data_IF_602753021748
#
_entry.id   IF_602753021748
#
_cell.length_a   1.000
_cell.length_b   1.000
_cell.length_c   1.000
_cell.angle_alpha   90.00
_cell.angle_beta   90.00
_cell.angle_gamma   90.00
#
_symmetry.space_group_name_H-M   'P 1'
#
loop_
_entity.id
_entity.type
_entity.pdbx_description
1 polymer ?
#
# COMPACT_ATOMS: atom_id res chain seq x y z
N UNK A 1 18.34 18.63 4.87
CA UNK A 1 17.27 17.34 5.19
C UNK A 1 16.60 17.25 6.24
N UNK A 2 15.35 17.22 6.18
CA UNK A 2 14.90 17.21 6.78
C UNK A 2 14.32 16.07 8.34
N UNK A 3 14.01 15.75 9.57
CA UNK A 3 14.46 14.79 10.00
C UNK A 3 13.79 13.27 9.85
N UNK A 4 11.98 13.85 9.08
CA UNK A 4 11.57 12.81 8.55
C UNK A 4 12.41 12.31 7.26
N UNK A 5 12.83 12.83 6.31
CA UNK A 5 13.46 12.43 5.53
C UNK A 5 14.91 11.39 5.79
N UNK A 6 15.43 12.14 6.56
CA UNK A 6 17.01 11.44 7.39
C UNK A 6 16.35 9.63 8.49
N UNK A 7 15.43 10.05 9.04
CA UNK A 7 14.64 8.66 9.25
C UNK A 7 14.42 7.84 8.28
N UNK A 8 13.46 8.11 7.45
CA UNK A 8 13.06 7.50 5.89
C UNK A 8 13.91 7.24 5.14
N UNK A 9 15.22 7.30 4.94
CA UNK A 9 16.37 6.79 4.44
C UNK A 9 17.23 6.02 5.37
N UNK A 10 17.44 6.40 6.31
CA UNK A 10 17.76 5.37 7.21
C UNK A 10 17.10 4.26 7.18
N UNK A 11 15.52 3.98 7.46
CA UNK A 11 15.28 2.79 8.00
C UNK A 11 14.77 1.96 5.67
N UNK A 12 14.81 2.87 4.92
CA UNK A 12 15.01 2.12 3.45
C UNK A 12 16.47 1.40 3.62
N UNK A 13 17.68 1.70 3.95
CA UNK A 13 18.85 1.03 4.27
C UNK A 13 18.18 -0.10 4.98
N UNK A 14 18.50 0.29 6.10
CA UNK A 14 17.79 -0.95 7.04
C UNK A 14 16.94 -1.96 6.30
N UNK A 15 15.85 -1.68 5.69
CA UNK A 15 14.90 -2.27 5.02
C UNK A 15 15.51 -3.57 3.80
N UNK A 16 17.09 -2.71 3.29
CA UNK A 16 17.52 -3.16 1.77
C UNK A 16 18.27 -4.07 2.57
N UNK A 17 19.18 -3.66 3.72
CA UNK A 17 20.11 -5.11 4.61
C UNK A 17 19.07 -6.15 4.65
N UNK A 18 17.63 -6.33 5.23
CA UNK A 18 17.21 -6.97 5.71
C UNK A 18 15.88 -7.37 4.76
N UNK A 19 16.40 -8.00 3.73
CA UNK A 19 15.36 -8.07 2.45
C UNK A 19 14.62 -9.29 2.12
N UNK A 20 15.55 -10.52 3.17
CA UNK A 20 14.87 -11.78 3.27
C UNK A 20 13.61 -11.39 4.37
N UNK A 21 13.64 -10.93 5.15
CA UNK A 21 12.52 -10.44 6.36
C UNK A 21 11.36 -9.79 5.67
N UNK A 22 11.65 -8.63 4.68
CA UNK A 22 10.86 -7.81 4.15
C UNK A 22 10.17 -8.70 3.55
N UNK A 23 10.57 -9.64 2.36
CA UNK A 23 9.93 -10.60 1.98
C UNK A 23 8.84 -11.52 2.60
N UNK A 24 9.06 -11.86 3.24
CA UNK A 24 8.62 -12.73 4.33
C UNK A 24 7.12 -12.13 4.93
N UNK A 25 7.61 -10.80 5.66
CA UNK A 25 6.59 -9.94 6.37
C UNK A 25 5.06 -9.56 4.92
N UNK A 26 6.31 -9.25 3.91
CA UNK A 26 5.13 -8.66 2.56
C UNK A 26 4.10 -10.03 2.63
N UNK A 27 4.87 -11.33 2.19
CA UNK A 27 3.76 -12.34 2.02
C UNK A 27 2.83 -12.46 3.11
N UNK A 28 3.56 -12.65 4.36
CA UNK A 28 2.24 -12.56 5.46
C UNK A 28 1.85 -11.92 5.30
N UNK A 29 2.01 -10.23 5.41
CA UNK A 29 1.11 -9.52 5.21
C UNK A 29 -0.09 -9.28 4.35
N UNK A 30 -0.16 -9.99 2.99
CA UNK A 30 -0.85 -10.22 1.95
C UNK A 30 -1.15 -11.10 1.90
N UNK A 31 -1.31 -12.35 2.24
CA UNK A 31 -1.93 -13.55 3.05
C UNK A 31 -3.17 -13.48 4.03
N UNK A 32 -2.78 -12.24 5.10
CA UNK A 32 -3.74 -11.64 6.12
C UNK A 32 -4.63 -10.75 5.75
N UNK A 33 -4.45 -9.90 4.55
CA UNK A 33 -5.00 -8.56 4.23
C UNK A 33 -6.07 -9.15 3.18
N UNK A 34 -5.72 -10.85 2.33
CA UNK A 34 -6.37 -11.39 1.05
C UNK A 34 -7.49 -12.47 2.18
N UNK A 35 -6.99 -12.66 3.17
CA UNK A 35 -7.89 -13.48 4.24
C UNK A 35 -9.10 -12.66 4.49
N UNK A 36 -9.20 -11.56 5.26
CA UNK A 36 -9.67 -10.71 5.04
C UNK A 36 -10.52 -9.79 4.35
N UNK A 37 -10.41 -9.75 3.17
CA UNK A 37 -11.25 -9.40 2.37
C UNK A 37 -11.76 -10.59 1.86
N UNK A 38 -11.57 -11.51 1.29
CA UNK A 38 -12.42 -12.51 1.37
C UNK A 38 -13.45 -12.92 2.47
N UNK A 39 -13.63 -12.85 3.18
CA UNK A 39 -14.09 -12.69 4.64
C UNK A 39 -15.12 -11.71 4.05
N UNK A 40 -14.73 -10.42 4.16
CA UNK A 40 -15.81 -8.79 3.71
C UNK A 40 -16.60 -9.76 2.60
N UNK A 41 -15.96 -10.12 1.40
CA UNK A 41 -16.83 -10.38 0.50
C UNK A 41 -17.48 -11.01 0.39
N UNK A 42 -17.51 -12.80 1.29
CA UNK A 42 -18.50 -13.45 1.91
C UNK A 42 -19.75 -12.60 2.76
N UNK A 43 -19.37 -12.08 3.35
CA UNK A 43 -20.15 -11.04 4.51
C UNK A 43 -21.01 -10.46 3.40
N UNK A 44 -20.66 -9.76 2.56
CA UNK A 44 -21.23 -8.98 1.89
C UNK A 44 -22.28 -9.68 0.84
N UNK A 45 -21.75 -11.04 0.51
CA UNK A 45 -22.46 -12.33 -0.36
C UNK A 45 -21.85 -11.25 -2.00
N UNK A 46 -20.71 -11.13 -2.27
CA UNK A 46 -20.24 -10.35 -3.51
C UNK A 46 -19.09 -11.03 -3.89
N UNK A 47 -18.86 -11.56 -5.17
CA UNK A 47 -17.67 -11.47 -6.04
C UNK A 47 -16.92 -10.60 -6.54
N UNK A 48 -17.59 -9.05 -6.58
CA UNK A 48 -17.35 -7.93 -7.28
C UNK A 48 -16.40 -7.27 -6.40
N UNK A 49 -14.83 -7.17 -6.51
CA UNK A 49 -13.94 -6.77 -5.88
C UNK A 49 -13.50 -5.43 -6.04
N UNK A 50 -14.16 -4.54 -7.51
CA UNK A 50 -14.32 -2.77 -7.51
C UNK A 50 -15.39 -2.53 -6.15
N UNK A 51 -16.72 -2.99 -5.91
CA UNK A 51 -17.35 -2.70 -4.70
C UNK A 51 -16.32 -2.62 -3.57
N UNK A 52 -15.16 -2.86 -3.31
CA UNK A 52 -14.45 -3.30 -1.98
C UNK A 52 -13.74 -2.01 -2.24
N UNK A 53 -13.87 -1.18 -1.17
CA UNK A 53 -12.79 -0.24 -1.52
C UNK A 53 -12.07 -0.14 0.06
N UNK A 54 -10.37 0.06 -0.69
CA UNK A 54 -9.63 0.12 0.12
C UNK A 54 -8.69 1.14 0.67
N UNK A 55 -8.49 1.83 1.67
CA UNK A 55 -7.57 2.95 1.99
C UNK A 55 -5.91 2.75 2.37
N UNK A 56 -5.38 3.00 1.76
CA UNK A 56 -4.36 2.32 2.15
C UNK A 56 -3.36 3.33 2.51
N UNK A 57 -3.15 3.79 3.96
CA UNK A 57 -2.32 5.38 4.46
C UNK A 57 -0.76 4.29 4.59
N UNK A 58 -0.12 5.63 4.12
CA UNK A 58 1.18 5.82 4.07
C UNK A 58 1.49 4.87 3.20
N UNK A 59 1.30 5.08 1.90
CA UNK A 59 1.24 4.08 1.02
C UNK A 59 2.94 3.46 0.36
N UNK A 60 3.74 4.58 0.77
CA UNK A 60 4.90 4.21 0.23
C UNK A 60 4.77 4.61 -1.46
N UNK A 61 5.42 3.72 -1.88
CA UNK A 61 5.59 3.40 -3.88
C UNK A 61 4.58 2.61 -4.14
N UNK A 62 3.65 2.28 -3.58
CA UNK A 62 2.82 1.24 -3.65
C UNK A 62 2.30 -0.31 -3.55
N UNK A 63 3.21 -0.42 -2.49
CA UNK A 63 4.20 -2.38 -2.21
C UNK A 63 2.66 -2.99 -2.20
N UNK A 64 1.93 -2.45 -1.52
CA UNK A 64 0.33 -3.63 -1.37
C UNK A 64 -0.46 -2.87 -1.96
N UNK A 65 -0.65 -1.59 -2.46
CA UNK A 65 -1.43 -0.44 -3.22
C UNK A 65 -1.94 -1.12 -4.31
N UNK A 66 -0.52 -1.13 -5.35
CA UNK A 66 -0.48 -1.63 -6.84
C UNK A 66 -0.93 -2.99 -7.24
N UNK A 67 -0.80 -4.40 -6.05
CA UNK A 67 -1.46 -5.46 -6.17
C UNK A 67 -2.66 -5.66 -6.14
N UNK A 68 -3.27 -5.28 -5.11
CA UNK A 68 -4.53 -5.38 -4.92
C UNK A 68 -5.25 -4.33 -5.85
N UNK A 69 -5.01 -2.85 -6.44
CA UNK A 69 -5.72 -2.70 -7.27
C UNK A 69 -5.99 -3.27 -8.69
N UNK A 70 -4.29 -4.15 -9.36
CA UNK A 70 -4.19 -4.97 -9.66
C UNK A 70 -5.32 -6.37 -9.94
N UNK A 71 -5.37 -6.68 -8.70
CA UNK A 71 -6.12 -7.73 -8.53
C UNK A 71 -7.93 -7.25 -8.70
N UNK A 72 -8.37 -6.05 -8.62
CA UNK A 72 -9.43 -5.19 -9.26
C UNK A 72 -10.54 -4.68 -8.10
N UNK A 73 -9.65 -4.58 -6.82
CA UNK A 73 -10.35 -3.66 -5.89
C UNK A 73 -9.94 -2.31 -6.09
N UNK A 74 -11.30 -1.26 -5.13
CA UNK A 74 -10.94 -0.03 -5.14
C UNK A 74 -9.86 0.79 -4.31
N UNK A 75 -8.65 1.00 -4.59
CA UNK A 75 -8.10 1.19 -3.83
C UNK A 75 -7.72 2.46 -3.91
N UNK A 76 -7.74 3.54 -2.61
CA UNK A 76 -7.09 4.94 -2.65
C UNK A 76 -6.01 5.13 -1.74
N UNK A 77 -4.70 5.47 -2.05
CA UNK A 77 -3.15 5.61 -1.16
C UNK A 77 -3.36 6.96 -0.63
N UNK A 78 -2.72 7.64 0.09
CA UNK A 78 -2.36 8.34 0.69
C UNK A 78 -0.95 8.19 1.24
N UNK A 79 -0.17 9.50 0.84
CA UNK A 79 1.64 8.95 0.98
C UNK A 79 1.91 10.30 0.98
N UNK A 80 2.65 10.82 2.00
CA UNK A 80 3.05 11.79 2.54
C UNK A 80 4.03 12.51 1.85
N UNK A 81 5.06 11.17 1.54
CA UNK A 81 6.63 11.51 1.26
C UNK A 81 5.93 12.11 -0.57
N UNK A 82 6.43 13.01 -1.36
CA UNK A 82 6.26 13.47 -2.43
C UNK A 82 6.64 12.77 -3.55
N UNK A 83 7.98 12.03 -3.37
CA UNK A 83 8.69 11.06 -4.07
C UNK A 83 8.38 10.05 -4.20
N UNK A 84 7.70 9.00 -2.96
CA UNK A 84 7.32 7.87 -3.16
C UNK A 84 5.59 8.21 -3.47
N UNK A 85 4.87 9.24 -3.96
CA UNK A 85 3.93 9.48 -4.76
C UNK A 85 4.17 9.77 -5.88
N UNK A 86 5.30 10.14 -6.36
CA UNK A 86 5.58 10.03 -7.77
C UNK A 86 5.65 9.20 -8.06
N UNK A 87 6.44 8.34 -7.59
CA UNK A 87 6.99 6.85 -7.93
C UNK A 87 5.90 5.72 -7.80
N UNK A 88 4.52 5.71 -7.12
CA UNK A 88 3.23 4.64 -7.29
C UNK A 88 2.73 5.24 -8.32
N UNK A 89 2.69 6.58 -8.87
CA UNK A 89 1.69 7.34 -9.58
C UNK A 89 2.49 6.67 -11.10
N UNK A 90 3.84 6.80 -11.21
CA UNK A 90 4.28 6.02 -12.13
C UNK A 90 3.89 4.73 -12.69
N UNK A 91 3.66 3.85 -11.75
CA UNK A 91 3.52 2.70 -12.01
C UNK A 91 1.92 2.62 -13.28
N UNK A 92 1.75 3.43 -13.50
CA UNK A 92 0.70 3.25 -14.09
C UNK A 92 -0.52 2.44 -14.07
N UNK A 93 -1.23 2.55 -12.56
CA UNK A 93 -2.29 1.23 -11.87
C UNK A 93 -3.37 2.00 -11.41
N UNK A 94 -4.86 1.31 -11.59
CA UNK A 94 -5.83 2.37 -11.14
C UNK A 94 -6.01 2.73 -9.88
N UNK A 95 -4.71 2.71 -8.79
CA UNK A 95 -4.70 3.13 -7.87
C UNK A 95 -4.97 4.84 -7.65
N UNK A 96 -6.36 5.48 -6.73
CA UNK A 96 -6.34 6.70 -6.52
C UNK A 96 -5.12 6.92 -6.02
N UNK A 97 -4.13 8.16 -6.17
CA UNK A 97 -3.13 8.81 -5.16
C UNK A 97 -3.17 9.91 -4.98
N UNK A 98 -3.07 9.80 -3.66
CA UNK A 98 -3.01 11.48 -2.82
C UNK A 98 -1.99 11.81 -1.83
N UNK A 99 -1.45 13.22 -1.96
CA UNK A 99 -0.26 13.10 -1.05
C UNK A 99 -1.45 13.90 0.41
N UNK A 100 -0.90 12.81 1.44
CA UNK A 100 -1.76 13.62 2.41
C UNK A 100 -1.25 12.72 3.95
N UNK A 101 -1.74 13.42 4.50
CA UNK A 101 -1.89 12.79 5.99
C UNK A 101 -2.84 12.33 7.07
N UNK A 102 -3.06 11.78 7.68
CA UNK A 102 -4.48 11.12 7.79
C UNK A 102 -4.74 11.62 9.13
N UNK A 103 -3.51 12.56 9.66
CA UNK A 103 -3.86 13.13 10.80
C UNK A 103 -4.87 14.63 10.68
N UNK A 104 -5.22 15.19 9.01
CA UNK A 104 -5.09 16.22 8.62
C UNK A 104 -6.82 15.99 7.72
#
# INVERSE_FOLDING_TARGET
MTQIEEYYNKFNEEKRLDSRHGRVEYVTSMKYIHTYLEKLMAEKNTEDKAGIKILDIGAGTGRYSVPLANEGYDVTALELVKHNLGRLKQKGTNVKAYQGNALK
#
